data_IF_250212853944
#
_entry.id   IF_250212853944
#
_cell.length_a   1.000
_cell.length_b   1.000
_cell.length_c   1.000
_cell.angle_alpha   90.00
_cell.angle_beta   90.00
_cell.angle_gamma   90.00
#
_symmetry.space_group_name_H-M   'P 1'
#
loop_
_entity.id
_entity.type
_entity.pdbx_description
1 polymer ?
#
# COMPACT_ATOMS: atom_id res chain seq x y z
N UNK A 1 20.47 0.37 14.47
CA UNK A 1 20.95 -0.21 12.78
C UNK A 1 21.04 -1.48 12.84
N UNK A 2 21.72 -2.42 13.27
CA UNK A 2 22.03 -3.53 13.78
C UNK A 2 20.64 -4.74 13.42
N UNK A 3 19.51 -4.78 14.08
CA UNK A 3 18.00 -5.14 13.35
C UNK A 3 17.69 -4.79 12.09
N UNK A 4 18.11 -4.03 11.31
CA UNK A 4 17.32 -3.28 9.54
C UNK A 4 17.93 -4.30 8.67
N UNK A 5 19.73 -4.06 8.91
CA UNK A 5 20.47 -5.19 8.42
C UNK A 5 19.97 -6.91 8.29
N UNK A 6 19.76 -7.09 9.57
CA UNK A 6 19.67 -8.33 9.30
C UNK A 6 18.01 -8.95 8.80
N UNK A 7 17.02 -7.88 9.04
CA UNK A 7 15.63 -8.45 8.23
C UNK A 7 15.88 -8.21 7.00
N UNK A 8 16.35 -6.81 6.26
CA UNK A 8 16.59 -6.82 5.11
C UNK A 8 17.29 -7.84 4.35
N UNK A 9 18.43 -8.86 4.94
CA UNK A 9 19.05 -9.94 4.47
C UNK A 9 18.11 -10.68 4.57
N UNK A 10 17.11 -11.06 5.12
CA UNK A 10 16.14 -12.07 5.03
C UNK A 10 15.17 -11.86 4.22
N UNK A 11 14.85 -10.38 4.14
CA UNK A 11 13.88 -10.17 2.78
C UNK A 11 15.01 -10.38 1.47
N UNK A 12 15.37 -10.45 1.45
CA UNK A 12 16.56 -10.40 0.10
C UNK A 12 16.74 -8.67 -0.47
N UNK A 13 16.66 -7.55 -0.08
CA UNK A 13 16.65 -6.58 0.31
C UNK A 13 17.93 -5.88 0.65
N UNK A 14 18.04 -4.37 0.14
CA UNK A 14 18.52 -3.07 1.11
C UNK A 14 18.07 -2.94 1.89
N UNK A 15 18.81 -2.08 3.37
CA UNK A 15 18.57 -1.05 4.35
C UNK A 15 17.24 -0.35 3.83
N UNK A 16 17.80 0.51 2.60
CA UNK A 16 17.02 1.86 2.10
C UNK A 16 15.59 0.95 1.59
N UNK A 17 15.66 -0.44 1.45
CA UNK A 17 14.05 -0.74 0.57
C UNK A 17 13.13 -1.41 2.19
N UNK A 18 14.10 -1.57 3.27
CA UNK A 18 13.45 -1.85 4.10
C UNK A 18 13.29 -0.16 4.94
N UNK A 19 13.70 0.38 5.09
CA UNK A 19 13.37 1.45 5.74
C UNK A 19 13.03 2.55 4.55
N UNK A 20 12.38 2.27 3.57
CA UNK A 20 11.23 3.04 2.49
C UNK A 20 9.70 2.42 3.06
N UNK A 21 9.35 0.83 2.89
CA UNK A 21 8.48 0.33 3.63
C UNK A 21 7.89 0.68 4.83
N UNK A 22 8.65 1.05 5.66
CA UNK A 22 8.65 1.54 7.12
C UNK A 22 7.81 3.00 7.13
N UNK A 23 9.03 3.89 6.52
CA UNK A 23 8.34 5.00 5.86
C UNK A 23 7.00 5.21 5.75
N UNK A 24 6.66 4.61 4.39
CA UNK A 24 5.50 4.07 4.12
C UNK A 24 4.31 3.79 4.76
N UNK A 25 4.48 2.83 6.13
CA UNK A 25 3.98 2.68 6.78
C UNK A 25 3.46 3.60 8.19
N UNK A 26 4.29 3.78 8.28
CA UNK A 26 4.48 4.90 9.04
C UNK A 26 3.14 6.02 8.74
N UNK A 27 3.68 6.25 7.45
CA UNK A 27 2.88 7.54 6.72
C UNK A 27 1.19 7.06 6.72
N UNK A 28 0.92 5.89 6.39
CA UNK A 28 -0.40 4.81 6.35
C UNK A 28 -1.15 5.01 7.80
N UNK A 29 -0.58 4.70 8.64
CA UNK A 29 -0.44 4.55 9.99
C UNK A 29 -0.94 6.05 10.66
N UNK A 30 -1.03 7.44 10.25
CA UNK A 30 -0.66 8.47 10.76
C UNK A 30 -2.06 9.08 9.51
N UNK A 31 -2.35 8.25 8.52
CA UNK A 31 -3.79 8.75 8.07
C UNK A 31 -4.60 7.91 7.72
N UNK A 32 -4.70 7.01 6.39
CA UNK A 32 -5.53 5.76 5.99
C UNK A 32 -5.94 4.66 7.55
N UNK A 33 -4.94 4.38 7.87
CA UNK A 33 -5.27 3.77 9.81
C UNK A 33 -5.32 3.93 10.60
N UNK A 34 -5.27 5.18 10.67
CA UNK A 34 -5.82 5.82 12.12
C UNK A 34 -7.30 5.63 12.54
N UNK A 35 -8.32 5.35 11.66
CA UNK A 35 -9.56 4.98 12.55
C UNK A 35 -9.88 3.81 11.61
N UNK A 36 -8.62 3.23 10.93
CA UNK A 36 -9.51 1.84 10.73
C UNK A 36 -9.03 0.72 12.20
N UNK A 37 -10.52 0.11 12.47
CA UNK A 37 -10.60 -0.62 13.55
C UNK A 37 -9.86 -2.15 13.13
N UNK A 38 -10.15 -2.19 12.05
CA UNK A 38 -10.00 -3.22 11.59
C UNK A 38 -7.95 -4.05 10.86
N UNK A 39 -7.00 -2.54 10.72
CA UNK A 39 -5.96 -2.89 10.38
C UNK A 39 -5.14 -3.66 11.76
N UNK A 40 -4.11 -4.08 11.20
CA UNK A 40 -3.04 -4.50 12.09
C UNK A 40 -1.81 -4.84 11.53
N UNK A 41 -0.76 -5.08 11.61
CA UNK A 41 0.95 -5.19 11.00
C UNK A 41 0.50 -7.13 11.17
N UNK A 42 -0.34 -7.59 11.69
CA UNK A 42 -0.04 -8.98 11.73
C UNK A 42 -1.09 -9.89 10.54
N UNK A 43 -2.18 -8.38 9.95
CA UNK A 43 -2.79 -9.00 8.76
C UNK A 43 -1.77 -8.78 7.43
N UNK A 44 -1.16 -7.59 7.60
CA UNK A 44 -0.10 -7.46 6.22
C UNK A 44 0.72 -9.06 6.31
N UNK A 45 1.47 -9.20 7.13
CA UNK A 45 1.61 -10.84 7.03
C UNK A 45 0.90 -11.68 6.56
N UNK A 46 -0.68 -11.83 7.22
CA UNK A 46 -1.12 -12.82 6.84
C UNK A 46 -1.53 -13.10 5.20
N UNK A 47 -1.74 -11.77 4.97
CA UNK A 47 -2.40 -11.16 3.55
C UNK A 47 -1.34 -11.83 2.98
N UNK A 48 0.10 -11.52 2.88
CA UNK A 48 0.99 -12.04 2.31
C UNK A 48 1.19 -13.38 2.13
N UNK A 49 1.02 -14.41 2.93
CA UNK A 49 0.97 -15.88 3.65
C UNK A 49 -0.18 -16.21 2.07
N UNK A 50 -1.42 -15.58 2.19
CA UNK A 50 -2.48 -16.05 1.43
C UNK A 50 -2.00 -15.93 0.31
N UNK A 51 -2.34 -14.31 -0.36
CA UNK A 51 -1.88 -14.12 -1.36
C UNK A 51 -0.90 -14.22 -2.34
N UNK A 52 0.28 -14.78 -2.37
CA UNK A 52 1.52 -14.77 -2.78
C UNK A 52 2.42 -15.93 -2.32
N UNK A 53 1.56 -16.99 -1.77
CA UNK A 53 1.79 -18.15 -1.33
C UNK A 53 3.15 -18.44 -0.34
N UNK A 54 3.43 -17.40 0.41
CA UNK A 54 4.04 -17.12 1.45
C UNK A 54 5.42 -16.80 0.73
N UNK A 55 5.50 -16.15 -0.47
CA UNK A 55 6.63 -15.26 -0.76
C UNK A 55 6.80 -14.00 -0.10
N UNK A 56 7.57 -14.28 0.78
CA UNK A 56 7.85 -13.29 1.76
C UNK A 56 9.11 -12.09 1.06
N UNK A 57 8.58 -11.17 -0.03
CA UNK A 57 9.90 -10.47 -0.26
C UNK A 57 9.16 -8.95 0.25
N UNK A 58 10.08 -7.96 0.05
CA UNK A 58 10.26 -6.47 0.41
C UNK A 58 9.02 -6.01 -0.96
N UNK A 59 8.78 -6.54 -1.41
CA UNK A 59 7.59 -5.67 -2.60
C UNK A 59 5.80 -6.71 -2.12
N UNK A 60 6.05 -7.63 -2.17
CA UNK A 60 4.87 -8.52 -1.54
C UNK A 60 4.26 -7.92 -0.34
N UNK A 61 5.71 -7.43 0.58
CA UNK A 61 4.89 -6.45 1.54
C UNK A 61 4.36 -5.26 0.90
N UNK A 62 5.09 -4.79 0.28
CA UNK A 62 4.69 -3.50 -0.61
C UNK A 62 3.39 -3.28 -0.83
N UNK A 63 2.78 -4.25 -1.51
CA UNK A 63 1.72 -3.87 -2.11
C UNK A 63 0.58 -4.84 -1.62
N UNK A 64 0.80 -5.78 -0.61
CA UNK A 64 -0.56 -5.51 0.37
C UNK A 64 -0.67 -4.78 1.42
N UNK A 65 0.69 -3.92 1.76
CA UNK A 65 0.68 -2.80 2.42
C UNK A 65 -0.42 -1.53 1.84
N UNK A 66 -0.22 -1.35 0.36
CA UNK A 66 -1.00 -0.53 -0.73
C UNK A 66 -2.30 -0.64 -0.70
N UNK A 67 -2.62 -2.55 -1.49
CA UNK A 67 -4.02 -3.02 -1.23
C UNK A 67 -4.86 -2.78 0.53
N UNK A 68 -4.16 -3.32 1.00
CA UNK A 68 -4.93 -3.16 2.44
C UNK A 68 -5.10 -1.31 2.39
N UNK A 69 -4.28 0.14 2.05
CA UNK A 69 -4.14 0.87 2.26
C UNK A 69 -5.62 1.58 1.47
N UNK A 70 -5.65 0.97 0.10
CA UNK A 70 -7.01 1.36 -0.72
C UNK A 70 -7.79 0.55 -0.41
N UNK A 71 -7.83 -0.41 0.23
CA UNK A 71 -9.37 -0.86 0.50
C UNK A 71 -9.73 -0.48 1.90
N UNK A 72 -9.25 0.13 2.68
CA UNK A 72 -8.71 1.11 3.95
C UNK A 72 -9.71 2.57 3.54
N UNK A 73 -9.10 3.51 2.82
CA UNK A 73 -9.69 4.80 2.15
C UNK A 73 -11.02 4.07 1.60
N UNK A 74 -11.14 3.30 0.47
CA UNK A 74 -12.25 3.27 -0.03
C UNK A 74 -13.39 2.58 1.03
N UNK A 75 -13.19 2.15 2.65
CA UNK A 75 -14.40 2.49 3.28
C UNK A 75 -14.83 3.23 4.08
N UNK A 76 -13.62 4.37 4.46
CA UNK A 76 -13.90 5.77 4.90
C UNK A 76 -14.46 6.52 3.66
N UNK A 77 -14.20 6.47 2.51
CA UNK A 77 -15.23 7.69 1.45
C UNK A 77 -16.60 6.99 0.92
N UNK A 78 -17.65 7.46 0.63
CA UNK A 78 -19.07 7.02 0.60
C UNK A 78 -18.89 7.16 -1.08
N UNK A 79 -17.90 5.87 -1.08
CA UNK A 79 -18.12 5.88 -2.73
C UNK A 79 -18.88 4.64 -3.46
N UNK A 80 -19.48 5.10 -4.70
CA UNK A 80 -19.96 4.51 -5.17
C UNK A 80 -19.32 3.22 -5.94
N UNK A 81 -19.79 2.62 -6.63
CA UNK A 81 -19.53 0.99 -6.78
C UNK A 81 -18.39 1.69 -7.64
N UNK A 82 -19.13 2.41 -8.91
CA UNK A 82 -18.46 2.55 -10.07
C UNK A 82 -16.93 3.11 -9.78
N UNK A 83 -16.79 3.93 -8.84
CA UNK A 83 -15.30 4.76 -8.31
C UNK A 83 -14.76 3.18 -7.69
N UNK A 84 -15.57 2.84 -6.88
CA UNK A 84 -14.42 1.55 -6.41
C UNK A 84 -13.64 0.60 -7.31
N UNK A 85 -14.87 0.45 -8.61
CA UNK A 85 -14.12 -0.53 -9.38
C UNK A 85 -13.47 0.41 -10.33
N UNK A 86 -13.44 1.40 -10.92
CA UNK A 86 -12.55 2.30 -11.46
C UNK A 86 -11.10 2.22 -10.35
N UNK A 87 -10.91 2.46 -9.09
CA UNK A 87 -9.99 2.35 -8.37
C UNK A 87 -9.35 1.17 -8.59
N UNK A 88 -9.83 -0.04 -8.30
CA UNK A 88 -9.05 -1.32 -8.55
C UNK A 88 -8.65 -1.67 -10.16
N UNK A 89 -9.41 -1.18 -11.31
CA UNK A 89 -8.72 -0.90 -12.60
C UNK A 89 -7.79 -0.48 -12.48
N UNK A 90 -7.41 0.83 -12.33
CA UNK A 90 -6.55 1.58 -12.49
C UNK A 90 -5.42 1.56 -10.76
N UNK A 91 -5.28 0.78 -10.05
CA UNK A 91 -4.33 -0.03 -9.54
C UNK A 91 -3.30 -0.49 -10.03
N UNK A 92 -2.01 0.45 -9.88
CA UNK A 92 -1.26 0.10 -10.51
C UNK A 92 0.34 -0.18 -9.35
N UNK A 93 1.26 -0.93 -8.98
CA UNK A 93 2.15 -1.25 -8.14
C UNK A 93 2.99 -1.51 -8.87
N UNK A 94 4.42 -0.43 -8.87
CA UNK A 94 5.79 -1.10 -9.49
C UNK A 94 6.51 -1.23 -8.09
N UNK A 95 6.90 -2.16 -7.92
CA UNK A 95 7.97 -2.81 -6.54
C UNK A 95 9.37 -3.09 -7.13
N UNK A 96 10.15 -2.91 -7.47
CA UNK A 96 11.55 -3.46 -7.96
C UNK A 96 12.54 -3.42 -6.40
N UNK A 97 13.26 -4.37 -6.59
CA UNK A 97 14.16 -4.68 -5.47
C UNK A 97 15.47 -3.96 -6.01
N UNK A 98 15.50 -3.63 -7.07
CA UNK A 98 16.46 -2.56 -7.63
C UNK A 98 16.15 -1.64 -7.71
N UNK A 99 14.56 -0.95 -8.18
CA UNK A 99 14.52 0.66 -8.29
C UNK A 99 14.51 1.48 -7.05
N UNK A 100 14.59 2.48 -6.64
CA UNK A 100 14.13 3.27 -5.89
C UNK A 100 12.99 3.92 -5.53
N UNK A 101 11.99 3.53 -6.89
CA UNK A 101 10.37 3.89 -7.29
C UNK A 101 9.72 2.59 -6.63
N UNK A 102 9.72 2.77 -5.24
CA UNK A 102 8.93 2.25 -4.71
C UNK A 102 7.16 2.46 -4.52
N UNK A 103 6.27 3.27 -5.38
CA UNK A 103 5.00 3.77 -5.56
C UNK A 103 4.20 3.21 -6.25
N UNK A 104 3.16 3.12 -5.77
CA UNK A 104 1.85 2.94 -5.97
C UNK A 104 1.39 3.65 -7.12
N UNK A 105 0.54 4.05 -8.01
CA UNK A 105 -0.40 5.19 -9.04
C UNK A 105 -1.33 4.37 -9.67
N UNK A 106 -2.19 5.09 -10.03
CA UNK A 106 -3.43 4.89 -10.76
C UNK A 106 -2.82 5.11 -12.02
N UNK A 107 -3.39 4.48 -13.28
CA UNK A 107 -2.97 4.80 -14.80
C UNK A 107 -4.00 5.49 -15.15
N UNK A 108 -5.39 5.27 -14.75
CA UNK A 108 -6.36 5.60 -14.69
C UNK A 108 -6.95 7.10 -14.17
N UNK A 109 -6.00 8.22 -13.64
CA UNK A 109 -6.13 9.62 -12.87
C UNK A 109 -7.20 10.20 -13.49
N UNK A 110 -7.06 10.59 -14.89
CA UNK A 110 -8.06 11.24 -15.52
C UNK A 110 -9.64 11.09 -15.53
N UNK A 111 -9.52 9.82 -15.08
CA UNK A 111 -10.91 9.34 -15.08
C UNK A 111 -11.33 9.03 -13.91
N UNK A 112 -10.59 9.10 -12.81
CA UNK A 112 -11.23 9.16 -11.48
C UNK A 112 -11.12 10.58 -10.78
N UNK A 113 -10.80 11.41 -11.37
CA UNK A 113 -10.96 12.82 -11.09
C UNK A 113 -11.96 13.23 -11.70
N UNK A 114 -13.11 12.47 -11.99
CA UNK A 114 -14.12 13.11 -12.61
C UNK A 114 -15.71 12.35 -11.87
N UNK A 115 -15.08 11.56 -10.60
CA UNK A 115 -15.72 11.10 -9.58
C UNK A 115 -15.24 12.32 -8.02
N UNK A 116 -16.23 12.64 -7.46
CA UNK A 116 -16.44 12.96 -6.51
C UNK A 116 -15.78 12.68 -5.02
N UNK A 117 -15.65 11.75 -5.28
CA UNK A 117 -14.87 10.74 -3.89
C UNK A 117 -13.45 11.12 -4.06
N UNK A 118 -12.64 11.41 -5.29
CA UNK A 118 -11.30 10.83 -5.71
C UNK A 118 -10.73 12.36 -4.75
N UNK A 119 -11.27 13.31 -4.69
CA UNK A 119 -10.25 14.36 -4.16
C UNK A 119 -10.07 13.69 -2.06
N UNK A 120 -11.44 13.33 -1.40
CA UNK A 120 -10.95 12.56 -0.42
C UNK A 120 -10.13 11.45 -0.42
N UNK A 121 -10.23 10.38 -1.34
CA UNK A 121 -9.71 9.38 -1.22
C UNK A 121 -8.12 9.52 -1.83
N UNK A 122 -7.97 10.16 -2.33
CA UNK A 122 -6.84 10.59 -2.65
C UNK A 122 -5.58 11.62 -1.12
N UNK A 123 -6.15 11.78 -0.95
CA UNK A 123 -5.89 13.30 0.32
C UNK A 123 -5.62 12.28 1.31
N UNK A 124 -6.53 10.87 1.64
CA UNK A 124 -6.26 9.73 2.53
C UNK A 124 -5.14 9.13 1.93
N UNK A 125 -4.82 8.59 1.03
CA UNK A 125 -3.41 8.31 0.83
C UNK A 125 -2.01 9.15 0.48
N UNK A 126 -2.64 10.58 0.36
CA UNK A 126 -1.67 11.55 0.41
C UNK A 126 -0.83 11.13 -1.04
N UNK A 127 -1.82 11.33 -1.80
CA UNK A 127 -1.52 10.85 -3.69
C UNK A 127 -1.74 12.52 -4.33
#
# INVERSE_FOLDING_TARGET
MENNLFAATMLGCGTNDLNGFFAKLDKYEDTVFFDDEDFSYQKIVKNVRYAWNGKFTIDTLNIVLDEMAVESALKQVESSEEFRLAIWDGFNGYYNIHDNAKEFWFDNVKQLQTFEEWEEFANLLGL
#
